data_IF_262357865265
#
_entry.id   IF_262357865265
#
_cell.length_a   1.000
_cell.length_b   1.000
_cell.length_c   1.000
_cell.angle_alpha   90.00
_cell.angle_beta   90.00
_cell.angle_gamma   90.00
#
_symmetry.space_group_name_H-M   'P 1'
#
loop_
_entity.id
_entity.type
_entity.pdbx_description
1 polymer ?
#
# COMPACT_ATOMS: atom_id res chain seq x y z
N UNK A 1 -14.99 -0.20 -13.22
CA UNK A 1 -15.09 -0.51 -11.95
C UNK A 1 -12.97 -0.60 -11.12
N UNK A 2 -12.96 0.00 -10.23
CA UNK A 2 -11.36 0.23 -9.88
C UNK A 2 -11.87 -0.06 -8.87
N UNK A 3 -10.87 -1.34 -8.15
CA UNK A 3 -10.51 -1.89 -6.34
C UNK A 3 -11.74 -3.09 -6.67
N UNK A 4 -12.38 -4.06 -5.32
CA UNK A 4 -12.76 -4.72 -5.13
C UNK A 4 -12.97 -4.73 -3.48
N UNK A 5 -14.08 -5.27 -3.18
CA UNK A 5 -14.47 -6.01 -1.90
C UNK A 5 -14.23 -6.85 -1.68
N UNK A 6 -13.53 -8.08 -1.85
CA UNK A 6 -13.03 -8.92 -1.56
C UNK A 6 -14.11 -10.03 -3.01
N UNK A 7 -14.40 -9.79 -3.64
CA UNK A 7 -15.11 -10.77 -4.57
C UNK A 7 -16.40 -11.30 -4.22
N UNK A 8 -16.35 -12.43 -5.42
CA UNK A 8 -17.63 -13.30 -4.94
C UNK A 8 -19.15 -13.04 -5.11
N UNK A 9 -20.04 -13.44 -4.61
CA UNK A 9 -21.33 -12.99 -4.64
C UNK A 9 -21.96 -12.05 -4.58
N UNK A 10 -20.92 -11.56 -3.14
CA UNK A 10 -21.55 -9.76 -2.76
C UNK A 10 -21.38 -9.26 -3.45
N UNK A 11 -20.20 -8.96 -4.23
CA UNK A 11 -19.47 -8.18 -5.13
C UNK A 11 -20.36 -8.23 -5.96
N UNK A 12 -21.10 -9.31 -7.06
CA UNK A 12 -21.76 -9.10 -8.00
C UNK A 12 -23.36 -8.30 -7.18
N UNK A 13 -23.74 -8.93 -5.98
CA UNK A 13 -25.36 -7.73 -5.83
C UNK A 13 -24.71 -6.44 -5.61
N UNK A 14 -23.76 -5.91 -4.97
CA UNK A 14 -23.67 -4.68 -4.86
C UNK A 14 -23.33 -3.87 -6.01
N UNK A 15 -22.86 -4.85 -7.62
CA UNK A 15 -22.27 -3.55 -8.73
C UNK A 15 -23.94 -4.01 -9.04
N UNK A 16 -25.09 -5.09 -8.84
CA UNK A 16 -26.54 -4.90 -9.61
C UNK A 16 -27.09 -3.74 -9.02
N UNK A 17 -27.24 -3.87 -7.88
CA UNK A 17 -27.47 -2.35 -6.62
C UNK A 17 -26.84 -1.29 -7.74
N UNK A 18 -25.95 -0.60 -8.06
CA UNK A 18 -25.08 0.09 -7.89
C UNK A 18 -25.52 0.54 -9.53
N UNK A 19 -25.18 -0.24 -10.71
CA UNK A 19 -26.46 -0.42 -11.93
C UNK A 19 -27.70 0.38 -11.46
N UNK A 20 -28.21 -0.30 -10.80
CA UNK A 20 -30.12 0.16 -10.42
C UNK A 20 -30.05 1.68 -10.07
N UNK A 21 -29.22 1.79 -8.98
CA UNK A 21 -29.02 2.98 -8.60
C UNK A 21 -28.51 4.36 -9.29
N UNK A 22 -27.71 4.20 -10.33
CA UNK A 22 -27.43 4.73 -11.93
C UNK A 22 -28.27 4.83 -12.63
N UNK A 23 -29.08 3.88 -12.95
CA UNK A 23 -30.30 3.88 -14.04
C UNK A 23 -31.99 4.39 -13.67
N UNK A 24 -32.02 4.43 -12.42
CA UNK A 24 -33.03 5.55 -11.31
C UNK A 24 -32.83 7.23 -12.07
N UNK A 25 -32.42 7.58 -12.63
CA UNK A 25 -32.69 8.64 -13.13
C UNK A 25 -32.29 9.97 -11.95
N UNK A 26 -32.58 9.96 -10.83
CA UNK A 26 -32.51 10.87 -10.04
C UNK A 26 -30.98 11.26 -9.85
N UNK A 27 -30.83 12.60 -10.51
CA UNK A 27 -29.22 13.51 -10.51
C UNK A 27 -29.08 13.99 -9.28
N UNK A 28 -29.73 13.31 -7.92
CA UNK A 28 -29.19 13.66 -6.72
C UNK A 28 -28.31 12.50 -5.93
N UNK A 29 -28.11 12.91 -5.04
CA UNK A 29 -26.99 11.87 -3.65
C UNK A 29 -27.79 10.89 -3.49
N UNK A 30 -27.51 9.34 -3.29
CA UNK A 30 -28.40 8.58 -2.90
C UNK A 30 -27.46 7.29 -2.14
N UNK A 31 -27.76 7.08 -0.89
CA UNK A 31 -26.71 6.64 0.19
C UNK A 31 -27.72 5.21 0.78
N UNK A 32 -27.13 3.84 0.52
CA UNK A 32 -27.49 2.74 0.96
C UNK A 32 -26.68 2.24 2.15
N UNK A 33 -26.65 1.60 2.67
CA UNK A 33 -25.78 1.09 4.18
C UNK A 33 -26.95 -0.32 3.99
N UNK A 34 -25.73 -1.50 3.74
CA UNK A 34 -26.22 -2.72 3.79
C UNK A 34 -24.89 -3.98 4.38
N UNK A 35 -26.13 -4.83 4.95
CA UNK A 35 -25.25 -6.06 5.83
C UNK A 35 -25.20 -7.39 5.36
N UNK A 36 -24.32 -7.75 5.19
CA UNK A 36 -23.91 -8.94 4.40
C UNK A 36 -23.46 -10.63 5.78
N UNK A 37 -24.57 -11.03 5.78
CA UNK A 37 -23.79 -12.43 7.00
C UNK A 37 -22.84 -13.46 5.32
N UNK A 38 -21.66 -13.24 5.97
CA UNK A 38 -20.59 -14.30 5.00
C UNK A 38 -20.72 -16.03 5.81
N UNK A 39 -22.34 -16.64 4.98
CA UNK A 39 -22.36 -17.80 5.11
C UNK A 39 -22.01 -18.93 4.23
N UNK A 40 -22.62 -20.20 4.51
CA UNK A 40 -22.23 -21.29 3.42
C UNK A 40 -23.33 -21.15 1.97
N UNK A 41 -25.04 -19.99 2.56
CA UNK A 41 -25.68 -19.74 1.63
C UNK A 41 -25.24 -18.55 0.60
N UNK A 42 -23.74 -17.45 0.85
CA UNK A 42 -23.79 -16.86 0.05
C UNK A 42 -22.28 -17.84 -0.67
N UNK A 43 -22.14 -18.31 -0.38
CA UNK A 43 -21.33 -19.51 -1.07
C UNK A 43 -19.64 -19.19 -0.55
N UNK A 44 -19.42 -18.11 1.28
CA UNK A 44 -18.58 -18.19 1.96
C UNK A 44 -18.18 -19.16 2.93
N UNK A 45 -17.23 -19.46 3.43
CA UNK A 45 -17.00 -20.39 4.41
C UNK A 45 -16.22 -19.69 5.53
N UNK A 46 -16.20 -18.43 5.50
CA UNK A 46 -15.49 -17.48 6.50
C UNK A 46 -16.02 -17.32 7.72
N UNK A 47 -17.51 -17.63 7.65
CA UNK A 47 -18.07 -17.16 8.98
C UNK A 47 -17.88 -15.04 8.85
N UNK A 48 -19.21 -14.66 9.72
CA UNK A 48 -18.94 -13.31 9.81
C UNK A 48 -19.74 -12.15 9.25
N UNK A 49 -19.65 -11.56 9.35
CA UNK A 49 -20.77 -10.32 8.57
C UNK A 49 -19.97 -8.84 8.55
N UNK A 50 -20.25 -8.35 6.74
CA UNK A 50 -19.84 -7.73 6.34
C UNK A 50 -20.67 -6.40 6.21
N UNK A 51 -20.41 -5.16 6.42
CA UNK A 51 -21.18 -3.87 6.21
C UNK A 51 -20.33 -3.18 4.87
N UNK A 52 -21.53 -3.15 4.32
CA UNK A 52 -20.64 -1.96 3.23
C UNK A 52 -21.49 -0.76 2.75
N UNK A 53 -20.98 0.55 2.36
CA UNK A 53 -21.44 1.61 2.44
C UNK A 53 -21.56 1.61 0.96
N UNK A 54 -22.89 2.16 -0.20
CA UNK A 54 -23.18 2.17 -1.33
C UNK A 54 -23.72 3.54 -1.16
N UNK A 55 -22.68 4.17 -2.20
CA UNK A 55 -23.07 6.07 -2.14
C UNK A 55 -23.16 6.49 -4.15
N UNK A 56 -24.31 6.94 -4.61
CA UNK A 56 -24.28 7.55 -5.73
C UNK A 56 -23.78 8.85 -5.66
N UNK A 57 -23.08 9.70 -6.29
CA UNK A 57 -23.29 11.38 -6.24
C UNK A 57 -23.62 11.37 -7.83
N UNK A 58 -24.38 12.28 -7.49
CA UNK A 58 -25.07 13.41 -8.64
C UNK A 58 -24.33 14.38 -9.23
N UNK A 59 -24.49 15.38 -10.18
CA UNK A 59 -24.12 16.52 -10.77
C UNK A 59 -24.28 17.74 -9.78
N UNK A 60 -25.06 17.48 -8.82
CA UNK A 60 -25.01 18.61 -7.36
C UNK A 60 -23.92 18.37 -6.83
N UNK A 61 -23.15 16.97 -6.58
CA UNK A 61 -22.16 17.17 -5.48
C UNK A 61 -20.97 17.17 -6.09
N UNK A 62 -20.78 17.74 -7.41
CA UNK A 62 -19.64 17.82 -8.44
C UNK A 62 -18.29 18.98 -7.86
N UNK A 63 -19.15 20.04 -7.24
CA UNK A 63 -18.51 20.69 -6.53
C UNK A 63 -17.68 19.80 -4.58
N UNK A 64 -18.37 19.60 -4.22
CA UNK A 64 -17.99 18.43 -3.06
C UNK A 64 -16.72 17.37 -3.60
N UNK A 65 -17.18 16.90 -5.00
CA UNK A 65 -15.93 15.66 -5.20
C UNK A 65 -14.70 16.21 -5.82
N UNK A 66 -15.00 17.55 -5.97
CA UNK A 66 -13.84 18.69 -6.74
C UNK A 66 -12.79 19.06 -5.24
N UNK A 67 -13.77 19.32 -4.30
CA UNK A 67 -13.20 19.63 -2.96
C UNK A 67 -12.48 18.47 -2.40
N UNK A 68 -12.83 16.75 -2.61
CA UNK A 68 -12.47 16.01 -2.34
C UNK A 68 -10.84 15.31 -3.19
N UNK A 69 -11.21 16.03 -4.46
CA UNK A 69 -9.68 15.89 -5.25
C UNK A 69 -8.77 16.15 -4.70
N UNK A 70 -8.83 17.89 -3.94
CA UNK A 70 -8.14 18.64 -3.31
C UNK A 70 -7.46 17.92 -1.74
N UNK A 71 -8.29 17.70 -0.93
CA UNK A 71 -7.99 16.60 0.48
C UNK A 71 -7.26 15.48 0.07
N UNK A 72 -7.45 15.15 -0.95
CA UNK A 72 -6.32 13.51 -1.79
C UNK A 72 -5.04 13.67 -1.34
N UNK A 73 -4.52 15.37 -1.73
CA UNK A 73 -3.68 15.23 -2.30
C UNK A 73 -2.90 16.05 0.01
N UNK A 74 -3.96 16.41 0.26
CA UNK A 74 -3.72 16.42 1.74
C UNK A 74 -3.53 15.52 2.51
N UNK A 75 -3.73 13.79 2.31
CA UNK A 75 -3.59 12.88 3.01
C UNK A 75 -4.99 12.94 4.30
N UNK A 76 -6.25 13.96 3.56
CA UNK A 76 -7.19 13.71 4.90
C UNK A 76 -8.00 12.26 5.18
N UNK A 77 -8.87 12.34 6.33
CA UNK A 77 -9.57 11.53 6.12
C UNK A 77 -11.12 11.97 5.81
N UNK A 78 -11.66 11.04 4.98
CA UNK A 78 -13.02 11.54 4.50
C UNK A 78 -14.19 10.39 5.53
N UNK A 79 -15.32 11.30 6.31
CA UNK A 79 -15.86 10.56 7.04
C UNK A 79 -17.41 10.11 5.90
N UNK A 80 -18.00 9.29 5.90
CA UNK A 80 -19.67 9.42 5.34
C UNK A 80 -19.98 8.32 6.95
N UNK A 81 -21.30 9.47 7.09
CA UNK A 81 -22.04 9.42 8.12
C UNK A 81 -22.88 8.17 7.58
N UNK A 82 -23.14 7.09 8.39
CA UNK A 82 -24.44 5.87 8.37
C UNK A 82 -25.65 6.36 8.30
N UNK A 83 -26.11 7.36 8.29
CA UNK A 83 -27.64 8.11 8.54
C UNK A 83 -28.12 9.03 7.61
N UNK A 84 -28.97 9.77 7.50
CA UNK A 84 -29.32 10.34 6.58
C UNK A 84 -28.35 12.54 7.03
N UNK A 85 -27.61 12.20 7.08
CA UNK A 85 -26.86 13.10 6.99
C UNK A 85 -25.74 13.57 5.56
N UNK A 86 -25.35 14.56 5.76
CA UNK A 86 -24.75 15.15 4.37
C UNK A 86 -23.58 13.64 3.88
N UNK A 87 -23.84 13.87 2.37
CA UNK A 87 -22.51 12.88 1.34
C UNK A 87 -21.72 12.74 1.97
N UNK A 88 -20.78 13.45 2.34
CA UNK A 88 -19.34 13.53 2.77
C UNK A 88 -19.00 14.31 4.07
N UNK A 89 -17.78 14.03 4.87
CA UNK A 89 -17.73 15.06 5.37
C UNK A 89 -15.67 15.33 5.35
N UNK A 90 -14.97 15.78 5.33
CA UNK A 90 -13.49 16.11 4.66
C UNK A 90 -13.09 16.03 6.01
N UNK A 91 -14.22 16.35 7.76
CA UNK A 91 -13.40 16.35 9.01
C UNK A 91 -14.60 15.43 9.94
N UNK A 92 -13.59 14.43 10.86
CA UNK A 92 -14.58 13.17 11.30
C UNK A 92 -16.18 14.20 11.98
N UNK A 93 -16.63 13.40 11.28
CA UNK A 93 -18.46 13.58 12.41
C UNK A 93 -18.24 12.84 13.57
N UNK A 94 -18.09 13.76 14.68
CA UNK A 94 -17.79 12.97 15.91
C UNK A 94 -18.93 12.42 16.80
N UNK A 95 -20.12 12.75 16.14
CA UNK A 95 -21.07 13.06 17.11
C UNK A 95 -21.81 11.56 16.11
N UNK A 96 -22.01 10.82 15.08
CA UNK A 96 -22.75 10.05 14.60
C UNK A 96 -21.83 8.89 14.30
N UNK A 97 -22.70 7.31 14.33
CA UNK A 97 -21.65 6.55 13.68
C UNK A 97 -21.45 6.65 11.96
N UNK A 98 -20.26 6.83 11.98
CA UNK A 98 -19.40 6.84 10.51
C UNK A 98 -18.88 5.91 10.17
N UNK A 99 -18.46 5.56 8.81
CA UNK A 99 -17.46 4.77 8.21
C UNK A 99 -16.25 5.96 7.42
N UNK A 100 -15.27 5.88 8.46
CA UNK A 100 -14.09 7.05 8.18
C UNK A 100 -13.06 5.79 7.60
N UNK A 101 -12.51 6.29 6.38
CA UNK A 101 -11.24 6.07 5.69
C UNK A 101 -9.86 6.99 5.28
N UNK A 102 -8.96 6.84 5.20
CA UNK A 102 -8.14 7.64 4.41
C UNK A 102 -8.11 7.65 3.44
N UNK A 103 -8.26 9.24 2.63
CA UNK A 103 -8.66 9.34 1.34
C UNK A 103 -7.79 8.41 0.41
N UNK A 104 -6.26 8.74 1.03
CA UNK A 104 -5.34 8.07 0.53
C UNK A 104 -3.78 7.58 1.52
N UNK A 105 -4.01 6.16 1.65
CA UNK A 105 -3.18 5.35 2.66
C UNK A 105 -1.97 6.31 2.26
N UNK A 106 -1.57 6.58 3.40
CA UNK A 106 0.17 6.32 3.33
C UNK A 106 1.02 5.56 2.56
N UNK A 107 1.66 5.92 1.75
CA UNK A 107 2.29 4.68 1.07
C UNK A 107 3.52 4.34 1.74
N UNK A 108 3.40 2.81 1.45
CA UNK A 108 4.70 1.83 2.19
C UNK A 108 5.79 2.26 1.98
N UNK A 109 7.25 3.08 2.71
CA UNK A 109 8.02 2.89 1.71
C UNK A 109 8.98 1.78 1.58
N UNK A 110 9.59 1.64 0.54
CA UNK A 110 10.23 0.87 0.11
C UNK A 110 11.20 0.34 -0.69
N UNK A 111 12.48 0.51 -0.04
CA UNK A 111 13.93 0.68 -0.37
C UNK A 111 14.50 -0.60 -0.96
N UNK A 112 15.05 -0.03 -2.55
CA UNK A 112 15.41 -1.74 -3.07
C UNK A 112 16.70 -1.17 -3.50
N UNK A 113 17.57 -1.64 -2.97
CA UNK A 113 19.21 -1.50 -3.00
C UNK A 113 19.83 -2.72 -4.13
N UNK A 114 19.96 -1.84 -4.73
CA UNK A 114 21.03 -2.64 -6.33
C UNK A 114 19.66 -2.71 -7.97
N UNK A 115 20.32 -1.33 -8.50
CA UNK A 115 19.65 -0.71 -9.77
C UNK A 115 19.86 -1.55 -10.85
N UNK A 116 20.00 -3.16 -10.66
CA UNK A 116 20.19 -4.14 -11.50
C UNK A 116 19.08 -4.37 -12.68
N UNK A 117 19.03 -5.34 -12.87
CA UNK A 117 18.40 -6.30 -14.34
C UNK A 117 16.66 -6.55 -13.19
N UNK A 118 17.10 -6.98 -12.18
CA UNK A 118 15.93 -7.82 -11.11
C UNK A 118 14.88 -6.31 -10.64
N UNK A 119 16.07 -5.43 -10.64
CA UNK A 119 14.78 -3.89 -9.96
C UNK A 119 14.25 -3.71 -10.95
N UNK A 120 14.77 -3.14 -11.94
CA UNK A 120 13.99 -2.57 -13.48
C UNK A 120 13.15 -3.83 -13.56
N UNK A 121 13.06 -4.91 -13.84
CA UNK A 121 12.06 -5.72 -14.27
C UNK A 121 10.90 -5.60 -13.07
N UNK A 122 11.35 -5.72 -11.72
CA UNK A 122 10.38 -5.30 -11.02
C UNK A 122 9.67 -3.91 -10.36
N UNK A 123 10.46 -2.70 -11.37
CA UNK A 123 9.39 -1.81 -10.91
C UNK A 123 8.37 -1.59 -11.36
N UNK A 124 8.32 -1.81 -12.36
CA UNK A 124 6.75 -1.51 -13.68
C UNK A 124 5.69 -2.77 -12.34
N UNK A 125 5.92 -3.61 -11.81
CA UNK A 125 4.93 -4.85 -11.57
C UNK A 125 4.50 -3.82 -9.54
N UNK A 126 5.33 -3.19 -9.37
CA UNK A 126 5.22 -2.62 -8.07
C UNK A 126 4.14 -0.97 -7.86
N UNK A 127 3.78 -0.66 -9.18
CA UNK A 127 3.03 0.17 -9.78
C UNK A 127 1.73 0.42 -9.10
N UNK A 128 1.25 0.56 -8.41
CA UNK A 128 -0.35 0.81 -8.05
C UNK A 128 -0.23 0.19 -7.06
N UNK A 129 0.62 -0.26 -6.26
CA UNK A 129 0.58 -1.24 -5.09
C UNK A 129 0.84 -0.93 -3.99
N UNK A 130 0.74 0.48 -3.41
CA UNK A 130 0.76 1.63 -2.51
C UNK A 130 2.25 1.82 -1.90
N UNK A 131 3.10 1.69 -2.48
CA UNK A 131 4.36 2.07 -2.05
C UNK A 131 4.99 3.71 -3.00
N UNK A 132 6.22 3.74 -2.12
CA UNK A 132 7.17 5.02 -2.21
C UNK A 132 8.16 4.01 -2.60
N UNK A 133 8.45 4.20 -3.26
CA UNK A 133 9.83 3.17 -3.92
C UNK A 133 11.32 4.45 -3.86
N UNK A 134 12.44 3.85 -3.33
CA UNK A 134 13.53 4.38 -3.17
C UNK A 134 14.29 3.52 -4.02
N UNK A 135 14.98 3.48 -5.15
CA UNK A 135 15.90 2.97 -5.67
C UNK A 135 17.47 2.86 -4.84
N UNK A 136 18.07 2.27 -4.40
CA UNK A 136 19.02 2.49 -4.13
C UNK A 136 20.56 2.22 -4.77
N UNK A 137 21.44 2.46 -5.46
CA UNK A 137 23.24 2.02 -5.94
C UNK A 137 24.18 3.03 -5.56
N UNK A 138 25.20 2.24 -5.94
CA UNK A 138 26.71 3.09 -5.77
C UNK A 138 26.73 3.74 -7.35
N UNK A 139 26.69 3.00 -8.27
CA UNK A 139 26.53 3.75 -9.83
C UNK A 139 25.55 4.33 -10.28
N UNK A 140 25.46 5.56 -11.05
CA UNK A 140 24.89 6.31 -11.25
C UNK A 140 24.23 5.72 -12.78
N UNK A 141 25.29 5.58 -13.56
CA UNK A 141 24.70 4.35 -14.57
C UNK A 141 24.48 3.34 -14.74
N UNK A 142 23.91 2.80 -13.25
CA UNK A 142 23.05 1.49 -13.27
C UNK A 142 21.97 1.95 -13.37
N UNK A 143 21.68 3.50 -12.90
CA UNK A 143 19.64 3.66 -12.78
C UNK A 143 19.42 3.55 -14.60
N UNK A 144 17.95 3.29 -14.35
CA UNK A 144 17.37 3.26 -15.55
C UNK A 144 17.05 4.36 -16.10
N UNK A 145 17.39 4.45 -17.73
CA UNK A 145 17.21 6.28 -18.32
C UNK A 145 15.52 6.40 -18.26
N UNK A 146 14.63 5.82 -18.10
CA UNK A 146 13.05 5.74 -18.22
C UNK A 146 12.21 5.66 -16.64
N UNK A 147 13.49 5.74 -15.66
CA UNK A 147 13.25 5.59 -14.05
C UNK A 147 11.80 7.22 -14.11
N UNK A 148 11.87 8.31 -14.36
CA UNK A 148 10.81 9.16 -13.76
C UNK A 148 10.07 8.94 -12.68
N UNK A 149 9.21 9.24 -12.51
CA UNK A 149 8.41 9.41 -10.77
C UNK A 149 8.21 7.78 -10.38
N UNK A 150 8.86 6.91 -10.93
CA UNK A 150 8.26 5.15 -10.85
C UNK A 150 9.33 5.08 -9.51
N UNK A 151 10.38 5.69 -9.17
CA UNK A 151 11.15 5.68 -8.61
C UNK A 151 12.22 6.89 -7.43
N UNK A 152 12.08 7.30 -6.47
CA UNK A 152 12.85 7.85 -5.71
C UNK A 152 14.31 7.47 -6.21
N UNK A 153 15.46 8.33 -6.79
CA UNK A 153 16.72 7.76 -7.12
C UNK A 153 17.74 8.55 -5.92
N UNK A 154 17.95 6.95 -5.34
CA UNK A 154 19.08 8.02 -3.84
C UNK A 154 20.39 7.11 -4.83
N UNK A 155 21.28 8.01 -4.89
CA UNK A 155 22.99 7.53 -5.45
C UNK A 155 23.89 7.55 -4.04
N UNK A 156 24.01 6.90 -3.42
CA UNK A 156 24.75 6.38 -1.86
C UNK A 156 26.29 5.24 -2.19
N UNK A 157 26.91 6.23 -1.95
CA UNK A 157 28.33 5.64 -2.05
C UNK A 157 28.35 4.23 -0.55
N UNK A 158 27.85 4.77 0.29
CA UNK A 158 27.51 3.65 1.72
C UNK A 158 25.88 3.27 1.92
N UNK A 159 25.55 2.37 0.92
CA UNK A 159 23.91 2.31 0.61
C UNK A 159 23.38 1.63 2.46
N UNK A 160 24.42 1.12 3.04
CA UNK A 160 24.05 0.81 4.54
C UNK A 160 23.61 1.66 5.36
N UNK A 161 24.45 2.86 4.89
CA UNK A 161 23.64 4.46 5.91
C UNK A 161 22.21 4.71 5.37
N UNK A 162 22.21 4.56 4.33
CA UNK A 162 20.61 4.63 3.95
C UNK A 162 19.61 3.60 4.70
N UNK A 163 19.87 2.44 4.44
CA UNK A 163 19.64 1.70 5.43
C UNK A 163 18.96 2.02 7.24
N UNK A 164 20.52 2.31 7.77
CA UNK A 164 20.13 3.21 9.07
C UNK A 164 19.24 4.12 9.15
N UNK A 165 19.15 4.98 7.71
CA UNK A 165 18.39 6.13 8.42
C UNK A 165 16.72 6.14 7.79
N UNK A 166 16.54 4.49 7.47
CA UNK A 166 15.40 4.56 7.15
C UNK A 166 13.62 4.53 7.79
N UNK A 167 12.59 5.36 7.71
CA UNK A 167 11.71 5.17 8.70
C UNK A 167 11.59 4.07 9.25
N UNK A 168 10.81 4.10 10.26
CA UNK A 168 9.92 2.67 11.04
C UNK A 168 8.99 2.56 9.96
N UNK A 169 9.03 1.07 9.97
CA UNK A 169 7.83 0.21 9.08
C UNK A 169 8.57 0.45 7.74
N UNK A 170 9.83 0.42 7.50
CA UNK A 170 9.93 0.52 5.72
C UNK A 170 10.16 -1.19 5.54
N UNK A 171 9.69 -1.44 4.17
CA UNK A 171 10.35 -2.83 3.76
C UNK A 171 11.39 -2.29 2.62
N UNK A 172 12.67 -3.51 2.99
CA UNK A 172 13.41 -3.58 2.22
C UNK A 172 13.90 -5.19 1.38
N UNK A 173 14.59 -4.26 0.30
CA UNK A 173 15.02 -5.84 -0.60
C UNK A 173 16.10 -4.89 -1.28
N UNK A 174 17.12 -6.34 -0.75
CA UNK A 174 18.45 -6.18 -1.01
C UNK A 174 19.01 -7.04 -2.16
N UNK A 175 19.22 -6.41 -3.27
CA UNK A 175 19.97 -6.88 -4.58
C UNK A 175 20.80 -6.47 -5.18
N UNK A 176 21.88 -6.52 -4.28
CA UNK A 176 23.19 -5.68 -5.12
C UNK A 176 23.89 -6.93 -5.89
N UNK A 177 24.62 -5.86 -6.69
CA UNK A 177 25.98 -6.73 -7.33
C UNK A 177 26.82 -7.44 -6.35
N UNK A 178 27.47 -6.65 -5.13
CA UNK A 178 28.59 -7.43 -4.11
C UNK A 178 27.70 -8.08 -2.71
N UNK A 179 28.11 -9.50 -2.95
CA UNK A 179 27.38 -10.13 -1.85
C UNK A 179 28.14 -9.25 -0.48
N UNK A 180 29.23 -8.62 -0.48
CA UNK A 180 29.65 -8.17 1.15
C UNK A 180 28.70 -6.81 0.92
N UNK A 181 28.51 -5.87 0.29
CA UNK A 181 27.59 -4.67 0.35
C UNK A 181 26.15 -5.00 0.59
N UNK A 182 25.40 -6.10 0.18
CA UNK A 182 24.60 -6.84 0.63
C UNK A 182 24.34 -7.48 1.75
N UNK A 183 25.54 -8.07 2.32
CA UNK A 183 26.12 -8.24 4.14
C UNK A 183 25.58 -7.14 4.88
N UNK A 184 26.34 -5.92 4.55
CA UNK A 184 26.64 -5.28 5.36
C UNK A 184 25.23 -4.22 5.43
N UNK A 185 24.11 -4.17 4.59
CA UNK A 185 22.99 -3.47 4.36
C UNK A 185 22.03 -4.45 5.58
N UNK A 186 22.04 -5.73 4.78
CA UNK A 186 21.66 -6.73 6.11
C UNK A 186 21.83 -6.31 7.22
N UNK A 187 23.31 -6.58 7.89
CA UNK A 187 23.63 -6.59 9.51
C UNK A 187 23.00 -5.17 9.80
N UNK A 188 22.95 -4.38 9.57
CA UNK A 188 22.92 -2.57 9.78
C UNK A 188 21.02 -2.60 9.81
N UNK A 189 20.14 -2.92 9.11
CA UNK A 189 19.00 -3.21 9.20
C UNK A 189 18.67 -4.43 10.36
N UNK A 190 19.19 -4.85 10.46
CA UNK A 190 18.75 -6.39 11.58
C UNK A 190 19.30 -6.08 12.83
N UNK A 191 20.23 -5.35 12.63
CA UNK A 191 21.16 -4.49 14.05
C UNK A 191 20.22 -3.22 14.60
N UNK A 192 19.61 -2.60 13.68
CA UNK A 192 18.62 -1.69 13.93
C UNK A 192 17.39 -1.70 14.43
N UNK A 193 16.83 -3.00 13.50
CA UNK A 193 15.50 -3.11 13.42
C UNK A 193 14.50 -1.97 12.81
N UNK A 194 13.06 -2.39 13.37
CA UNK A 194 12.36 -1.29 12.71
C UNK A 194 11.74 -1.25 11.79
N UNK A 195 12.01 -2.02 10.74
CA UNK A 195 11.42 -2.79 9.57
C UNK A 195 10.50 -3.41 10.09
N UNK A 196 9.51 -3.46 8.63
CA UNK A 196 8.29 -4.63 8.11
C UNK A 196 8.74 -6.00 7.84
N UNK A 197 9.45 -5.28 6.73
CA UNK A 197 10.00 -6.38 5.69
C UNK A 197 11.50 -6.41 5.28
N UNK A 198 12.50 -7.51 5.28
CA UNK A 198 13.90 -7.29 4.69
C UNK A 198 13.83 -8.54 3.70
N UNK A 199 14.08 -8.55 2.79
CA UNK A 199 14.17 -9.43 1.66
C UNK A 199 14.97 -9.51 0.98
N UNK A 200 16.09 -10.82 1.12
CA UNK A 200 17.22 -10.46 0.29
C UNK A 200 17.74 -11.93 -1.00
N UNK A 201 17.90 -11.55 -1.96
CA UNK A 201 18.15 -12.60 -3.16
C UNK A 201 19.46 -12.97 -2.78
N UNK A 202 19.08 -14.11 -2.98
CA UNK A 202 20.18 -14.76 -3.06
C UNK A 202 20.10 -16.56 -2.91
N UNK A 203 20.77 -17.41 -3.22
CA UNK A 203 20.89 -19.06 -3.08
C UNK A 203 21.00 -19.51 -1.71
N UNK A 204 20.50 -21.29 -1.78
CA UNK A 204 20.95 -21.64 -0.30
C UNK A 204 21.95 -21.24 0.11
N UNK A 205 23.51 -21.66 -0.59
CA UNK A 205 24.75 -21.70 -0.19
C UNK A 205 24.84 -19.96 0.86
N UNK A 206 24.46 -18.85 -0.08
CA UNK A 206 24.49 -17.23 0.21
C UNK A 206 23.84 -17.26 1.55
N UNK A 207 22.39 -18.38 2.04
CA UNK A 207 21.67 -18.36 3.08
C UNK A 207 22.40 -19.10 4.11
N UNK A 208 23.15 -19.57 3.97
CA UNK A 208 23.46 -20.33 5.39
C UNK A 208 24.64 -19.44 5.93
N UNK A 209 25.51 -18.73 4.59
CA UNK A 209 26.87 -18.23 4.80
C UNK A 209 26.69 -17.29 5.71
N UNK A 210 25.33 -16.56 5.12
CA UNK A 210 25.14 -15.26 6.17
C UNK A 210 24.53 -15.20 6.79
N UNK A 211 23.91 -16.52 7.31
CA UNK A 211 23.30 -16.74 8.65
C UNK A 211 24.09 -16.96 9.64
N UNK A 212 25.31 -17.62 9.03
CA UNK A 212 26.65 -17.50 10.41
C UNK A 212 27.13 -16.12 10.34
N UNK A 213 27.48 -15.97 9.71
CA UNK A 213 28.10 -14.04 9.74
C UNK A 213 27.33 -13.30 10.49
N UNK A 214 26.01 -13.44 10.22
CA UNK A 214 25.35 -12.09 10.98
C UNK A 214 24.81 -12.78 12.46
N UNK A 215 24.99 -14.00 12.81
CA UNK A 215 25.09 -14.85 14.12
C UNK A 215 26.46 -14.55 14.83
N UNK A 216 27.35 -14.29 14.40
CA UNK A 216 28.58 -14.26 14.38
C UNK A 216 28.71 -12.50 14.78
N UNK A 217 28.02 -11.47 13.80
CA UNK A 217 27.90 -10.68 14.78
C UNK A 217 26.99 -9.77 15.46
N UNK A 218 26.52 -10.79 16.28
CA UNK A 218 25.72 -10.47 17.36
C UNK A 218 23.84 -10.56 16.91
N UNK A 219 23.92 -10.89 15.58
CA UNK A 219 22.19 -10.67 15.44
C UNK A 219 21.74 -11.76 15.78
N UNK A 220 20.46 -11.53 16.25
CA UNK A 220 19.62 -12.67 17.23
C UNK A 220 18.77 -13.16 16.38
N UNK A 221 19.25 -15.02 16.31
CA UNK A 221 18.88 -16.10 15.41
C UNK A 221 17.02 -15.85 14.99
N UNK A 222 16.69 -15.78 16.29
CA UNK A 222 14.70 -15.17 16.25
C UNK A 222 14.07 -13.83 15.25
N UNK A 223 15.03 -13.52 14.48
CA UNK A 223 14.79 -12.19 13.98
C UNK A 223 14.13 -12.63 12.25
#
# INVERSE_FOLDING_TARGET
>A
SWGTIGGGAVEFDIMARARNMLANGNNGWERQHLTFALGPDMGQCCGGQMSILLEKFGNKQESDLQALSVAVTCKTILSHPLGSGPPLSIEPISLVPAFSAPITPPLTPLFIYGAGHVSRALLPRLDGLGFEIFLVDIDDDRYPADLGDKAKKLLARAPEAIASHAPLGAWHLVMTHSHSLDEAICLELLTKGGFTYLGLIGSKSKRVRFTKRLLAAGVAESM
#
